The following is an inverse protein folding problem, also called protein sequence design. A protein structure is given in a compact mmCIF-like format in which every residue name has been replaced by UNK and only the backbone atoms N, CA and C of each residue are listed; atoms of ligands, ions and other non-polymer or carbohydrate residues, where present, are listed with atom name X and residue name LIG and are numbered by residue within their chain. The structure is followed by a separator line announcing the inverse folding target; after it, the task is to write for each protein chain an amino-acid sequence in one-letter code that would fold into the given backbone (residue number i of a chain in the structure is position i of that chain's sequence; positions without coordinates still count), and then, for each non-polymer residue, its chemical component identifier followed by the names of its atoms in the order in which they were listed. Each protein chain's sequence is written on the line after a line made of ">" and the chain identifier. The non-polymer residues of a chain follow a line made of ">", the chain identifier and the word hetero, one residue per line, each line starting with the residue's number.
data_IF_529252772639
#
_entry.id   IF_529252772639
#
_cell.length_a   1.000
_cell.length_b   1.000
_cell.length_c   1.000
_cell.angle_alpha   90.00
_cell.angle_beta   90.00
_cell.angle_gamma   90.00
#
_symmetry.space_group_name_H-M   'P 1'
#
loop_
_entity.id
_entity.type
_entity.pdbx_description
1 polymer ?
#
# COMPACT_ATOMS: atom_id res chain seq x y z
N UNK A 1 33.69 63.28 2.85
CA UNK A 1 34.01 63.15 4.16
C UNK A 1 32.96 62.06 4.08
N UNK A 2 33.20 60.88 3.97
CA UNK A 2 32.13 59.37 5.28
C UNK A 2 30.44 59.72 3.81
N UNK A 3 30.28 59.07 3.06
CA UNK A 3 29.91 57.30 3.12
C UNK A 3 28.88 56.95 4.02
N UNK A 4 27.65 56.98 3.96
CA UNK A 4 26.39 55.78 3.99
C UNK A 4 25.99 55.30 3.25
N UNK A 5 25.63 54.51 2.10
CA UNK A 5 25.27 52.83 2.34
C UNK A 5 24.21 53.10 3.48
N UNK A 6 23.55 52.59 2.73
CA UNK A 6 22.04 51.57 3.63
C UNK A 6 21.44 51.37 4.78
N UNK A 7 20.21 50.79 4.43
CA UNK A 7 19.68 49.74 5.11
C UNK A 7 18.32 49.69 5.38
N UNK A 8 17.13 49.32 4.28
CA UNK A 8 15.95 48.31 4.78
C UNK A 8 15.37 47.82 6.56
N UNK A 9 14.69 48.52 6.89
CA UNK A 9 14.20 48.46 7.85
C UNK A 9 13.53 46.76 8.23
N UNK A 10 13.44 46.33 9.09
CA UNK A 10 12.25 45.10 9.18
C UNK A 10 11.34 45.83 10.45
N UNK A 11 10.13 45.93 9.58
CA UNK A 11 8.83 46.31 10.47
C UNK A 11 9.06 45.07 11.41
N UNK A 12 9.12 45.55 12.60
CA UNK A 12 8.76 44.58 14.12
C UNK A 12 7.32 45.32 14.71
N UNK A 13 5.75 45.70 14.20
CA UNK A 13 5.24 45.83 14.80
C UNK A 13 4.64 45.77 15.91
N UNK A 14 5.25 46.22 17.04
CA UNK A 14 4.73 45.63 18.73
C UNK A 14 3.69 46.25 19.00
N UNK A 15 2.74 45.25 19.46
CA UNK A 15 1.04 45.17 19.90
C UNK A 15 1.43 46.21 20.77
N UNK A 16 0.64 47.25 20.55
CA UNK A 16 0.30 48.83 22.07
C UNK A 16 -1.04 48.00 22.10
N UNK A 17 -1.22 48.14 23.46
CA UNK A 17 -2.62 47.99 24.06
C UNK A 17 -2.96 49.10 24.09
N UNK A 18 -4.06 49.30 23.76
CA UNK A 18 -4.47 51.14 24.09
C UNK A 18 -5.21 50.79 25.54
N UNK A 19 -4.77 50.90 26.95
CA UNK A 19 -6.11 50.62 28.15
C UNK A 19 -6.85 51.92 28.51
N UNK A 20 -7.99 51.54 27.31
CA UNK A 20 -9.30 52.53 27.86
C UNK A 20 -10.35 51.73 28.98
N UNK A 21 -10.60 52.32 30.26
CA UNK A 21 -10.90 51.56 31.26
C UNK A 21 -12.54 51.05 30.29
N UNK A 22 -12.45 49.53 30.53
CA UNK A 22 -14.11 48.91 30.91
C UNK A 22 -13.82 48.15 32.04
N UNK A 23 -14.47 47.81 32.96
CA UNK A 23 -14.90 46.84 34.46
C UNK A 23 -15.50 45.60 33.79
N UNK A 24 -15.41 45.66 32.51
CA UNK A 24 -16.05 44.09 32.06
C UNK A 24 -14.39 43.95 31.86
N UNK A 25 -14.00 42.74 32.74
CA UNK A 25 -12.50 42.08 32.55
C UNK A 25 -12.87 41.03 30.63
N UNK A 26 -12.51 41.46 30.01
CA UNK A 26 -13.16 40.52 28.76
C UNK A 26 -12.83 38.92 29.26
N UNK A 27 -13.50 38.32 29.58
CA UNK A 27 -12.90 36.79 29.47
C UNK A 27 -12.32 36.21 28.66
N UNK A 28 -11.54 36.53 28.11
CA UNK A 28 -11.12 35.83 26.86
C UNK A 28 -10.93 34.00 27.11
N UNK A 29 -11.36 33.87 26.13
CA UNK A 29 -12.10 32.55 26.26
C UNK A 29 -10.44 31.30 26.50
N UNK A 30 -10.59 30.76 27.28
CA UNK A 30 -9.76 29.79 27.43
C UNK A 30 -8.84 29.03 26.28
N UNK A 31 -7.61 29.46 26.48
CA UNK A 31 -6.86 28.76 24.91
C UNK A 31 -7.62 27.44 24.95
N UNK A 32 -8.13 27.11 23.62
CA UNK A 32 -8.27 25.77 23.43
C UNK A 32 -6.95 24.99 22.78
N UNK A 33 -6.62 23.96 23.69
CA UNK A 33 -5.47 23.07 23.48
C UNK A 33 -5.81 22.25 22.40
N UNK A 34 -4.80 21.43 21.56
CA UNK A 34 -5.18 20.70 20.69
C UNK A 34 -6.26 19.39 20.40
N UNK A 35 -5.93 18.66 21.57
CA UNK A 35 -7.41 18.01 22.14
C UNK A 35 -8.46 18.66 22.15
N UNK A 36 -9.10 20.11 22.35
CA UNK A 36 -10.36 20.34 22.19
C UNK A 36 -10.86 20.41 21.10
N UNK A 37 -9.73 21.31 19.87
CA UNK A 37 -9.59 21.57 18.29
C UNK A 37 -10.39 19.92 17.72
N UNK A 38 -9.29 18.71 18.31
CA UNK A 38 -9.66 17.62 17.44
C UNK A 38 -11.30 16.92 18.35
N UNK A 39 -11.53 16.85 19.30
CA UNK A 39 -12.69 16.47 19.80
C UNK A 39 -13.74 17.37 19.25
N UNK A 40 -13.65 18.60 18.84
CA UNK A 40 -14.96 19.40 17.88
C UNK A 40 -15.00 18.70 16.12
N UNK A 41 -13.73 18.59 16.20
CA UNK A 41 -13.41 17.97 15.07
C UNK A 41 -14.05 16.72 14.72
N UNK A 42 -14.20 15.81 15.76
CA UNK A 42 -15.01 14.46 15.67
C UNK A 42 -16.38 14.94 15.58
N UNK A 43 -17.29 16.11 16.65
CA UNK A 43 -18.67 15.78 16.95
C UNK A 43 -18.74 16.14 15.19
N UNK A 44 -17.83 17.32 14.78
CA UNK A 44 -18.58 17.83 13.13
C UNK A 44 -18.43 16.57 12.44
N UNK A 45 -17.41 15.82 12.24
CA UNK A 45 -17.23 14.29 11.82
C UNK A 45 -18.44 13.76 11.78
N UNK A 46 -19.25 13.40 12.80
CA UNK A 46 -19.96 12.73 13.46
C UNK A 46 -21.39 13.12 12.95
N UNK A 47 -21.07 14.98 12.57
CA UNK A 47 -22.55 15.29 12.20
C UNK A 47 -22.37 15.68 10.20
N UNK A 48 -21.84 14.90 10.60
CA UNK A 48 -21.51 15.04 8.43
C UNK A 48 -20.92 15.75 7.94
N UNK A 49 -20.06 16.93 9.13
CA UNK A 49 -19.69 18.26 8.56
C UNK A 49 -18.43 18.49 8.47
N UNK A 50 -18.24 17.84 7.22
CA UNK A 50 -16.59 17.28 7.05
C UNK A 50 -15.91 18.58 6.47
N UNK A 51 -16.64 19.45 6.30
CA UNK A 51 -15.65 20.54 6.04
C UNK A 51 -15.04 21.35 7.13
N UNK A 52 -16.35 21.80 8.33
CA UNK A 52 -16.21 22.53 9.72
C UNK A 52 -15.36 21.11 10.55
N UNK A 53 -15.35 19.57 9.84
CA UNK A 53 -14.18 18.75 10.81
C UNK A 53 -12.68 18.98 10.25
N UNK A 54 -12.92 18.71 8.91
CA UNK A 54 -11.22 19.53 8.53
C UNK A 54 -10.64 20.61 9.25
N UNK A 55 -11.46 21.80 9.37
CA UNK A 55 -10.90 23.18 9.76
C UNK A 55 -10.57 22.85 11.30
N UNK A 56 -11.33 22.09 12.30
CA UNK A 56 -11.42 21.70 13.51
C UNK A 56 -9.74 20.96 13.41
N UNK A 57 -9.59 20.20 12.81
CA UNK A 57 -8.91 18.84 13.05
C UNK A 57 -7.15 20.21 12.10
N UNK A 58 -7.07 20.51 11.57
CA UNK A 58 -5.89 21.81 10.98
C UNK A 58 -5.41 22.59 12.04
N UNK A 59 -6.54 23.40 12.95
CA UNK A 59 -6.85 23.86 14.02
C UNK A 59 -5.87 23.37 14.95
N UNK A 60 -6.02 21.82 15.44
CA UNK A 60 -5.52 20.86 16.37
C UNK A 60 -4.04 21.44 15.35
N UNK A 61 -4.13 20.65 14.56
CA UNK A 61 -2.55 20.85 13.96
C UNK A 61 -1.71 21.68 14.47
N UNK A 62 -2.54 22.63 14.15
CA UNK A 62 -1.60 24.77 14.26
C UNK A 62 -1.35 24.62 15.94
N UNK A 63 -1.99 24.21 16.45
CA UNK A 63 -2.27 23.83 17.93
C UNK A 63 -0.46 22.90 18.28
N UNK A 64 -0.21 21.66 17.70
CA UNK A 64 0.07 20.74 18.15
C UNK A 64 0.45 19.98 17.15
N UNK A 65 2.01 20.24 16.47
CA UNK A 65 2.18 19.45 15.02
C UNK A 65 2.14 18.49 14.60
N UNK A 66 2.64 17.82 16.47
CA UNK A 66 2.53 16.45 17.04
C UNK A 66 1.51 15.48 17.16
N UNK A 67 0.52 15.81 17.17
CA UNK A 67 -1.00 15.66 17.80
C UNK A 67 -1.38 14.52 16.21
N UNK A 68 -1.03 12.81 16.82
CA UNK A 68 -1.69 12.02 15.46
C UNK A 68 -2.77 11.86 15.32
N UNK A 69 -3.79 12.31 16.49
CA UNK A 69 -5.06 11.77 16.36
C UNK A 69 -6.33 13.11 15.00
N UNK A 70 -4.86 14.21 15.25
CA UNK A 70 -5.77 15.36 14.56
C UNK A 70 -5.40 15.21 12.91
N UNK A 71 -3.67 14.65 12.72
CA UNK A 71 -3.87 14.05 11.66
C UNK A 71 -4.75 13.04 10.94
N UNK A 72 -4.94 11.95 12.16
CA UNK A 72 -5.82 10.95 11.43
C UNK A 72 -7.40 11.36 10.92
N UNK A 73 -7.84 12.46 11.86
CA UNK A 73 -9.25 13.37 11.39
C UNK A 73 -9.11 13.90 10.74
N UNK A 74 -8.24 14.34 10.23
CA UNK A 74 -7.77 15.71 8.36
C UNK A 74 -8.04 14.43 7.68
N UNK A 75 -7.41 13.55 7.39
CA UNK A 75 -7.29 12.39 6.71
C UNK A 75 -8.54 11.65 6.21
N UNK A 76 -9.23 11.55 7.42
CA UNK A 76 -10.74 10.89 7.28
C UNK A 76 -11.62 11.92 6.91
N UNK A 77 -11.59 12.92 7.30
CA UNK A 77 -12.77 14.01 6.93
C UNK A 77 -12.27 14.83 5.39
N UNK A 78 -11.00 14.12 4.85
CA UNK A 78 -10.87 14.95 3.47
C UNK A 78 -11.11 13.79 2.94
N UNK A 79 -11.64 12.70 2.82
CA UNK A 79 -12.20 11.64 2.01
C UNK A 79 -13.38 12.07 1.79
N UNK A 80 -14.11 12.72 2.47
CA UNK A 80 -15.80 13.17 2.20
C UNK A 80 -15.48 14.54 1.67
N UNK A 81 -14.86 15.54 1.33
CA UNK A 81 -14.53 17.15 1.26
C UNK A 81 -14.25 16.71 0.01
N UNK A 82 -14.94 17.21 -1.17
CA UNK A 82 -15.00 17.70 -2.70
C UNK A 82 -13.03 18.68 -2.66
N UNK A 83 -12.71 18.09 -3.85
CA UNK A 83 -11.31 18.54 -4.21
C UNK A 83 -10.05 18.26 -2.82
N UNK A 84 -10.54 18.08 -1.82
CA UNK A 84 -9.49 17.50 -0.65
C UNK A 84 -8.64 16.27 -0.64
N UNK A 85 -9.17 15.26 -1.12
CA UNK A 85 -8.15 14.17 -1.21
C UNK A 85 -7.00 13.69 -2.48
N UNK A 86 -6.38 14.74 -2.94
CA UNK A 86 -4.90 14.91 -2.51
C UNK A 86 -3.91 14.59 -1.63
N UNK A 87 -4.40 15.85 -0.36
CA UNK A 87 -4.25 15.87 0.83
C UNK A 87 -4.65 14.93 1.97
N UNK A 88 -5.43 13.82 1.57
CA UNK A 88 -5.47 12.92 2.64
C UNK A 88 -4.60 11.65 2.92
N UNK A 89 -3.83 11.88 1.55
CA UNK A 89 -2.62 10.39 1.70
C UNK A 89 -0.89 11.56 2.63
N UNK A 90 -0.92 12.68 2.47
CA UNK A 90 -0.35 13.59 3.46
C UNK A 90 -0.51 13.31 4.87
N UNK A 91 -2.45 13.17 5.28
CA UNK A 91 -2.67 13.25 6.37
C UNK A 91 -2.38 11.55 7.31
N UNK A 92 -2.94 10.88 6.18
CA UNK A 92 -2.86 9.79 7.03
C UNK A 92 -0.78 9.23 6.98
N UNK A 93 -0.51 9.77 6.48
CA UNK A 93 1.38 9.68 6.22
C UNK A 93 1.74 10.40 8.01
N UNK A 94 1.20 11.32 7.92
CA UNK A 94 1.72 12.11 9.02
C UNK A 94 1.06 11.25 10.07
N UNK A 95 -0.22 10.72 10.10
CA UNK A 95 -1.10 10.47 11.44
C UNK A 95 -0.07 8.90 12.11
N UNK A 96 0.42 8.37 11.16
CA UNK A 96 1.31 6.80 11.09
C UNK A 96 2.61 7.25 11.36
N UNK A 97 3.00 8.89 11.13
CA UNK A 97 4.93 9.22 11.52
C UNK A 97 4.55 10.01 13.03
N UNK A 98 3.42 10.70 13.40
CA UNK A 98 3.68 11.31 14.72
C UNK A 98 3.13 9.95 15.50
N UNK A 99 2.44 9.11 15.12
CA UNK A 99 1.73 8.02 16.35
C UNK A 99 3.01 7.40 16.69
N UNK A 100 3.77 6.78 15.53
CA UNK A 100 5.25 5.54 15.92
C UNK A 100 6.48 6.38 15.92
N UNK A 101 6.29 7.52 16.00
CA UNK A 101 7.46 8.29 15.87
C UNK A 101 8.49 8.09 13.94
N UNK A 102 7.73 7.42 13.32
CA UNK A 102 8.23 7.17 12.12
C UNK A 102 7.23 6.55 10.94
N UNK A 103 7.32 6.97 9.83
CA UNK A 103 6.95 6.33 9.15
C UNK A 103 7.27 4.65 8.75
N UNK A 104 5.96 3.96 9.37
CA UNK A 104 5.81 2.37 9.19
C UNK A 104 6.48 1.50 7.64
N UNK A 105 5.64 2.31 6.74
CA UNK A 105 5.49 1.86 5.37
C UNK A 105 6.66 2.52 4.84
N UNK A 106 7.47 1.76 3.98
CA UNK A 106 8.38 2.48 3.04
C UNK A 106 8.34 1.73 1.61
N UNK A 107 8.34 2.88 0.37
CA UNK A 107 8.16 2.36 -0.82
C UNK A 107 9.32 2.62 -1.43
N UNK A 108 9.65 1.18 -2.38
CA UNK A 108 11.30 1.60 -2.42
C UNK A 108 11.20 0.75 -4.44
N UNK A 109 11.99 1.05 -5.32
CA UNK A 109 12.07 0.49 -5.93
C UNK A 109 13.65 -0.36 -6.09
N UNK A 110 13.45 -1.92 -6.58
CA UNK A 110 14.52 -2.80 -6.23
C UNK A 110 14.53 -3.57 -7.75
N UNK A 111 15.75 -4.29 -7.82
CA UNK A 111 16.58 -4.94 -9.39
C UNK A 111 17.08 -6.09 -8.61
N UNK A 112 16.58 -7.07 -9.13
CA UNK A 112 17.48 -8.38 -9.15
C UNK A 112 17.66 -9.11 -10.38
N UNK A 113 18.80 -9.90 -10.86
CA UNK A 113 19.37 -10.37 -11.84
C UNK A 113 19.47 -11.56 -11.87
N UNK A 114 18.67 -12.45 -12.42
CA UNK A 114 18.89 -14.23 -12.08
C UNK A 114 20.38 -14.40 -12.64
N UNK A 115 20.85 -15.23 -11.67
CA UNK A 115 21.87 -16.00 -11.82
C UNK A 115 21.77 -17.17 -12.72
N UNK A 116 22.97 -17.64 -13.47
CA UNK A 116 22.98 -18.63 -14.18
C UNK A 116 22.53 -20.12 -13.73
N UNK A 117 22.01 -20.12 -12.71
CA UNK A 117 21.71 -21.56 -11.56
C UNK A 117 20.42 -21.01 -11.25
N UNK A 118 19.72 -19.94 -11.73
CA UNK A 118 18.37 -19.78 -11.43
C UNK A 118 18.34 -20.14 -9.86
N UNK A 119 18.99 -19.48 -8.81
CA UNK A 119 18.88 -19.68 -7.56
C UNK A 119 17.92 -18.35 -7.00
N UNK A 120 17.81 -16.85 -7.58
CA UNK A 120 17.57 -15.57 -7.58
C UNK A 120 16.30 -16.03 -7.35
N UNK A 121 15.33 -16.13 -8.50
CA UNK A 121 14.10 -16.56 -8.88
C UNK A 121 13.70 -18.19 -8.70
N UNK A 122 13.10 -18.41 -7.60
CA UNK A 122 13.36 -20.31 -7.60
C UNK A 122 11.96 -20.62 -8.54
N UNK A 123 12.26 -21.54 -8.97
CA UNK A 123 11.26 -22.20 -10.51
C UNK A 123 10.25 -22.92 -9.33
N UNK A 124 9.13 -22.93 -9.65
CA UNK A 124 8.06 -23.52 -8.86
C UNK A 124 7.27 -24.58 -9.85
N UNK A 125 7.51 -24.52 -10.61
CA UNK A 125 6.90 -25.26 -12.20
C UNK A 125 6.87 -27.10 -11.75
N UNK A 126 5.64 -27.83 -11.90
CA UNK A 126 6.50 -29.04 -11.14
C UNK A 126 6.59 -29.98 -12.54
N UNK A 127 6.25 -29.38 -13.45
CA UNK A 127 7.21 -30.11 -14.71
C UNK A 127 8.65 -29.63 -14.97
N UNK A 128 8.99 -28.56 -14.28
CA UNK A 128 10.62 -28.57 -14.12
C UNK A 128 11.05 -28.32 -12.42
N UNK A 129 11.11 -29.71 -11.80
CA UNK A 129 11.88 -30.09 -10.60
C UNK A 129 13.47 -29.66 -10.54
N UNK A 130 14.29 -29.90 -9.49
CA UNK A 130 15.41 -29.53 -9.78
C UNK A 130 16.22 -31.14 -10.46
N UNK A 131 15.91 -31.61 -10.48
CA UNK A 131 16.45 -33.03 -11.18
C UNK A 131 16.11 -32.99 -12.58
N UNK A 132 15.34 -32.18 -13.10
CA UNK A 132 14.98 -32.02 -14.83
C UNK A 132 15.76 -30.33 -14.97
N UNK A 133 15.69 -30.03 -14.03
CA UNK A 133 16.25 -28.59 -14.11
C UNK A 133 17.79 -27.85 -13.87
N UNK A 134 18.26 -28.84 -12.97
CA UNK A 134 19.70 -28.76 -12.65
C UNK A 134 21.01 -28.75 -14.01
N UNK A 135 20.47 -30.12 -14.65
CA UNK A 135 21.68 -30.85 -15.57
C UNK A 135 21.49 -29.77 -16.92
N UNK A 136 19.88 -29.00 -16.92
CA UNK A 136 20.11 -27.86 -17.98
C UNK A 136 20.85 -26.61 -17.76
N UNK A 137 20.41 -26.32 -16.32
CA UNK A 137 21.26 -25.11 -15.85
C UNK A 137 22.99 -25.33 -16.02
N UNK A 138 22.97 -26.26 -15.54
CA UNK A 138 24.53 -26.90 -15.50
C UNK A 138 25.58 -25.84 -16.76
N UNK A 139 24.07 -26.76 -18.06
CA UNK A 139 25.07 -25.60 -19.22
C UNK A 139 24.75 -24.39 -19.75
N UNK A 140 24.30 -23.89 -18.99
CA UNK A 140 24.13 -22.56 -19.43
C UNK A 140 25.22 -21.99 -19.58
N UNK A 141 26.42 -21.59 -18.98
CA UNK A 141 27.72 -21.15 -19.30
C UNK A 141 28.14 -21.44 -20.76
N UNK A 142 28.09 -22.98 -20.89
CA UNK A 142 28.41 -22.90 -22.48
C UNK A 142 27.89 -23.06 -23.70
N UNK A 143 26.35 -23.19 -22.98
CA UNK A 143 25.31 -22.86 -24.36
C UNK A 143 24.37 -22.03 -24.61
N UNK A 144 24.44 -20.89 -23.55
CA UNK A 144 23.92 -19.65 -23.48
C UNK A 144 22.19 -19.74 -22.90
N UNK A 145 21.59 -18.81 -22.76
CA UNK A 145 20.15 -19.01 -22.19
C UNK A 145 19.39 -18.79 -23.54
N UNK A 146 19.48 -18.58 -24.42
CA UNK A 146 18.65 -18.90 -25.88
C UNK A 146 18.50 -20.98 -25.55
N UNK A 147 19.59 -21.12 -25.47
CA UNK A 147 19.45 -22.89 -25.44
C UNK A 147 18.76 -23.02 -24.35
N UNK A 148 19.32 -22.63 -22.71
CA UNK A 148 18.25 -22.93 -21.91
C UNK A 148 16.50 -23.14 -21.97
N UNK A 149 16.52 -21.75 -23.35
CA UNK A 149 14.92 -21.50 -22.99
C UNK A 149 14.40 -22.40 -24.53
N UNK A 150 15.15 -23.29 -25.34
CA UNK A 150 14.99 -24.11 -26.27
C UNK A 150 14.63 -25.30 -25.21
N UNK A 151 15.55 -25.95 -24.27
CA UNK A 151 15.28 -27.29 -23.51
C UNK A 151 13.74 -27.26 -22.45
N UNK A 152 14.12 -26.01 -22.29
CA UNK A 152 12.73 -26.08 -21.11
C UNK A 152 11.30 -25.74 -21.72
N UNK A 153 11.39 -24.98 -22.57
CA UNK A 153 10.00 -24.66 -23.21
C UNK A 153 9.30 -25.99 -23.55
N UNK A 154 9.33 -26.96 -24.09
CA UNK A 154 8.81 -28.23 -24.62
C UNK A 154 8.09 -28.56 -23.29
N UNK A 155 9.16 -28.81 -22.18
CA UNK A 155 9.01 -29.17 -20.67
C UNK A 155 7.42 -28.72 -20.12
N UNK A 156 7.10 -27.20 -20.82
CA UNK A 156 5.88 -26.71 -19.57
C UNK A 156 4.98 -26.10 -20.45
N UNK A 157 5.42 -26.57 -22.08
CA UNK A 157 4.35 -26.14 -23.24
C UNK A 157 3.31 -27.09 -23.31
N UNK A 158 2.16 -25.89 -23.26
CA UNK A 158 0.66 -27.12 -23.12
C UNK A 158 -0.19 -26.41 -24.62
N UNK A 159 -0.85 -27.29 -25.66
CA UNK A 159 -1.17 -26.86 -26.63
C UNK A 159 -2.51 -25.92 -26.65
N UNK A 160 -3.33 -25.99 -25.64
CA UNK A 160 -4.36 -25.51 -25.21
C UNK A 160 -3.86 -24.08 -24.33
N UNK A 161 -2.77 -23.65 -23.37
CA UNK A 161 -1.91 -22.42 -23.62
C UNK A 161 -0.52 -22.55 -24.16
N UNK A 162 -0.57 -21.79 -24.93
CA UNK A 162 0.60 -21.43 -25.71
C UNK A 162 1.36 -20.48 -25.19
N UNK A 163 1.31 -19.96 -24.51
CA UNK A 163 2.02 -19.04 -23.64
C UNK A 163 2.01 -19.64 -22.27
N UNK A 164 3.06 -20.42 -22.00
CA UNK A 164 3.30 -21.12 -20.71
C UNK A 164 3.82 -20.20 -19.57
N UNK A 165 2.80 -19.79 -18.39
CA UNK A 165 3.17 -19.35 -17.03
C UNK A 165 3.79 -20.14 -16.26
N UNK A 166 5.41 -19.41 -16.15
CA UNK A 166 6.20 -20.61 -14.75
C UNK A 166 5.54 -19.75 -13.49
N UNK A 167 5.52 -20.54 -12.79
CA UNK A 167 5.55 -19.77 -11.35
C UNK A 167 6.96 -19.60 -10.64
N UNK A 168 7.59 -18.78 -10.20
CA UNK A 168 8.62 -18.46 -9.42
C UNK A 168 8.15 -18.17 -7.50
N UNK A 169 9.26 -18.04 -7.34
CA UNK A 169 9.46 -17.04 -5.60
C UNK A 169 10.80 -16.66 -5.74
N UNK A 170 11.06 -15.60 -4.83
CA UNK A 170 11.86 -14.97 -4.53
C UNK A 170 11.83 -13.97 -3.14
N UNK A 171 13.23 -13.68 -2.54
CA UNK A 171 13.24 -12.65 -1.54
C UNK A 171 13.69 -11.49 -2.24
N UNK A 172 13.14 -10.21 -1.06
CA UNK A 172 13.96 -8.92 -2.08
C UNK A 172 15.15 -8.75 -1.27
N UNK A 173 15.91 -7.66 -1.49
CA UNK A 173 17.09 -7.08 -0.71
C UNK A 173 16.67 -7.07 0.94
N UNK A 174 15.59 -6.08 0.76
CA UNK A 174 15.13 -5.31 2.00
C UNK A 174 13.85 -6.07 2.81
N UNK A 175 14.48 -6.47 3.93
CA UNK A 175 13.50 -7.41 5.09
C UNK A 175 11.79 -6.65 5.19
N UNK A 176 11.36 -7.84 5.61
CA UNK A 176 9.51 -7.52 5.78
C UNK A 176 8.93 -6.91 4.69
N UNK A 177 9.16 -7.17 3.16
CA UNK A 177 8.26 -6.82 2.21
C UNK A 177 6.84 -6.87 2.71
N UNK A 178 5.99 -6.22 2.17
CA UNK A 178 4.46 -6.24 2.37
C UNK A 178 3.70 -5.89 1.35
N UNK A 179 4.10 -5.26 0.32
CA UNK A 179 3.75 -5.09 -1.12
C UNK A 179 4.20 -5.09 -2.25
N UNK A 180 3.90 -5.43 -3.28
CA UNK A 180 4.41 -5.57 -4.33
C UNK A 180 3.32 -6.19 -5.38
N UNK A 181 3.18 -5.37 -6.34
CA UNK A 181 1.91 -5.58 -7.49
C UNK A 181 2.59 -6.28 -8.83
N UNK A 182 3.86 -5.97 -9.47
CA UNK A 182 4.18 -6.65 -10.80
C UNK A 182 5.60 -6.70 -10.44
N UNK A 183 6.33 -7.81 -11.16
CA UNK A 183 8.16 -7.20 -11.20
C UNK A 183 8.05 -7.08 -13.30
N UNK A 184 9.46 -6.30 -13.45
CA UNK A 184 9.28 -5.29 -15.04
C UNK A 184 10.36 -6.75 -14.89
N UNK A 185 10.52 -7.53 -16.59
CA UNK A 185 11.19 -7.97 -17.22
C UNK A 185 12.03 -7.22 -18.24
N UNK A 186 13.33 -6.69 -17.62
CA UNK A 186 14.14 -5.95 -18.44
C UNK A 186 14.59 -6.51 -19.84
N UNK A 187 14.22 -7.96 -20.07
CA UNK A 187 14.52 -8.47 -21.70
C UNK A 187 13.61 -8.56 -22.40
N UNK A 188 12.29 -8.88 -21.76
CA UNK A 188 11.20 -8.95 -22.43
C UNK A 188 10.23 -7.47 -22.58
N UNK A 189 10.53 -6.53 -21.57
CA UNK A 189 9.61 -5.65 -21.53
C UNK A 189 7.99 -5.55 -21.04
N UNK A 190 7.58 -6.92 -20.37
CA UNK A 190 6.68 -7.30 -19.59
C UNK A 190 6.74 -7.52 -18.30
N UNK A 191 5.51 -7.10 -18.26
CA UNK A 191 5.31 -6.97 -16.17
C UNK A 191 4.74 -8.70 -15.97
N UNK A 192 5.66 -9.12 -15.08
CA UNK A 192 5.48 -10.49 -14.72
C UNK A 192 4.49 -10.23 -13.35
N UNK A 193 3.31 -10.96 -12.81
CA UNK A 193 2.30 -9.99 -12.39
C UNK A 193 2.89 -11.10 -10.87
N UNK A 194 2.71 -10.34 -9.49
CA UNK A 194 2.40 -11.00 -7.95
C UNK A 194 1.49 -11.72 -7.86
N UNK A 195 1.99 -12.86 -7.52
CA UNK A 195 0.34 -14.19 -7.10
C UNK A 195 0.36 -13.60 -5.71
N UNK A 196 1.00 -13.63 -4.63
CA UNK A 196 1.20 -13.59 -3.29
C UNK A 196 2.33 -13.05 -2.33
N UNK A 197 2.10 -12.48 -1.13
CA UNK A 197 3.95 -12.58 -0.32
C UNK A 197 3.19 -13.51 0.85
N UNK A 198 3.89 -14.01 1.06
CA UNK A 198 3.57 -14.74 2.45
C UNK A 198 4.91 -15.41 3.21
N UNK A 199 4.99 -15.77 4.19
CA UNK A 199 5.84 -15.54 5.26
C UNK A 199 6.75 -16.60 5.21
N UNK A 200 7.78 -16.61 5.27
CA UNK A 200 8.62 -17.85 4.57
C UNK A 200 9.32 -18.68 5.84
N UNK A 201 8.84 -18.44 7.26
CA UNK A 201 9.32 -19.66 8.57
C UNK A 201 10.59 -19.12 9.31
N UNK A 202 10.81 -18.10 8.74
CA UNK A 202 12.78 -17.41 9.30
C UNK A 202 12.08 -15.87 9.47
N UNK A 203 11.51 -15.39 9.45
CA UNK A 203 10.86 -13.59 9.93
C UNK A 203 10.82 -13.01 8.77
N UNK A 204 10.98 -13.46 7.38
CA UNK A 204 11.00 -12.39 6.47
C UNK A 204 9.60 -13.19 5.47
N UNK A 205 9.55 -12.89 4.19
CA UNK A 205 8.16 -13.00 3.37
C UNK A 205 8.81 -13.41 1.96
N UNK A 206 8.35 -14.92 1.27
CA UNK A 206 8.29 -15.12 -0.05
C UNK A 206 7.57 -14.46 -0.98
N UNK A 207 7.81 -13.89 -2.03
CA UNK A 207 7.22 -12.75 -3.16
C UNK A 207 7.20 -14.03 -4.48
N UNK A 208 5.82 -14.10 -3.91
CA UNK A 208 5.56 -15.39 -5.23
C UNK A 208 5.39 -14.44 -6.47
N UNK A 209 5.92 -15.11 -7.94
CA UNK A 209 5.42 -14.66 -9.14
C UNK A 209 5.50 -15.12 -10.49
N UNK A 210 4.31 -14.79 -11.09
CA UNK A 210 4.30 -15.76 -11.97
C UNK A 210 5.29 -14.53 -13.61
N UNK A 211 5.84 -15.97 -13.93
CA UNK A 211 7.24 -15.54 -15.14
C UNK A 211 6.48 -15.07 -16.37
N UNK A 212 6.15 -14.35 -16.85
CA UNK A 212 5.34 -14.51 -18.26
C UNK A 212 6.37 -14.93 -19.42
N UNK A 213 5.94 -15.86 -20.04
CA UNK A 213 6.46 -16.73 -21.32
C UNK A 213 6.66 -15.31 -22.46
N UNK A 214 7.56 -14.81 -23.06
CA UNK A 214 7.81 -13.64 -24.11
C UNK A 214 9.01 -14.79 -25.49
N UNK A 215 8.62 -14.52 -26.55
CA UNK A 215 9.46 -14.82 -27.37
C UNK A 215 10.08 -12.96 -28.16
N UNK A 216 11.30 -13.06 -27.93
CA UNK A 216 12.17 -11.67 -28.07
C UNK A 216 12.64 -11.76 -29.09
N UNK A 217 13.25 -10.62 -29.70
CA UNK A 217 14.07 -10.61 -30.91
C UNK A 217 15.77 -10.16 -30.18
N UNK A 218 16.86 -10.60 -30.40
CA UNK A 218 18.17 -10.27 -29.81
C UNK A 218 18.50 -10.19 -31.26
N UNK A 219 19.58 -9.23 -32.35
CA UNK A 219 20.02 -9.01 -32.90
C UNK A 219 19.07 -10.43 -34.11
N UNK A 220 19.75 -11.10 -34.11
CA UNK A 220 19.28 -12.33 -35.33
C UNK A 220 18.79 -13.87 -34.55
N UNK A 221 19.42 -13.73 -33.21
CA UNK A 221 18.41 -14.31 -32.12
C UNK A 221 17.16 -14.57 -31.82
N UNK A 222 16.32 -15.32 -31.91
CA UNK A 222 14.88 -15.89 -31.49
C UNK A 222 15.13 -16.42 -29.99
N UNK A 223 15.05 -15.15 -29.05
CA UNK A 223 14.94 -16.18 -27.25
C UNK A 223 13.55 -16.12 -26.67
N UNK A 224 13.43 -17.65 -26.20
CA UNK A 224 12.44 -17.76 -25.51
C UNK A 224 12.71 -17.23 -23.97
N UNK A 225 11.96 -16.15 -23.31
CA UNK A 225 12.31 -15.88 -22.22
C UNK A 225 10.93 -15.43 -21.18
N UNK A 226 11.59 -15.89 -20.06
CA UNK A 226 10.60 -15.37 -18.96
C UNK A 226 11.53 -14.85 -17.76
N UNK A 227 11.64 -15.64 -16.77
CA UNK A 227 12.25 -15.18 -15.71
C UNK A 227 13.54 -15.91 -16.00
N UNK A 228 14.60 -15.46 -16.62
CA UNK A 228 15.66 -16.30 -17.22
C UNK A 228 16.90 -15.21 -16.86
N UNK A 229 18.00 -16.46 -17.59
CA UNK A 229 19.48 -16.34 -17.09
C UNK A 229 19.77 -14.79 -17.52
N UNK A 230 20.39 -13.85 -16.32
CA UNK A 230 20.79 -12.60 -16.89
C UNK A 230 19.78 -11.78 -17.18
N UNK A 231 18.51 -11.77 -16.94
CA UNK A 231 17.44 -11.46 -16.94
C UNK A 231 17.48 -10.40 -15.52
N UNK A 232 17.62 -9.33 -15.52
CA UNK A 232 17.31 -8.29 -14.80
C UNK A 232 15.82 -8.41 -14.44
N UNK A 233 15.48 -8.10 -13.48
CA UNK A 233 14.11 -7.88 -12.60
C UNK A 233 13.55 -6.63 -12.35
N UNK A 234 13.46 -5.43 -12.40
CA UNK A 234 13.28 -4.48 -11.38
C UNK A 234 11.62 -4.35 -11.29
N UNK A 235 11.40 -3.87 -9.78
CA UNK A 235 9.75 -3.74 -9.17
C UNK A 235 9.74 -2.90 -8.29
N UNK A 236 8.83 -2.13 -8.17
CA UNK A 236 8.24 -1.38 -6.99
C UNK A 236 7.97 -2.34 -6.00
N UNK A 237 8.32 -2.06 -4.64
CA UNK A 237 7.33 -2.56 -3.45
C UNK A 237 7.72 -1.91 -2.31
N UNK A 238 7.16 -2.25 -0.90
CA UNK A 238 6.84 -1.75 0.42
C UNK A 238 7.49 -2.34 0.92
N UNK A 239 8.18 -2.13 1.70
CA UNK A 239 8.30 -2.86 3.33
C UNK A 239 7.75 -2.03 4.62
N UNK A 240 6.84 -2.93 5.36
CA UNK A 240 6.92 -2.52 6.77
C UNK A 240 7.65 -2.66 7.87
N UNK A 241 7.91 -2.18 8.24
CA UNK A 241 8.59 -2.13 9.40
C UNK A 241 7.23 -2.13 10.87
N UNK A 242 7.07 -3.28 11.48
CA UNK A 242 6.32 -3.33 12.84
C UNK A 242 6.52 -2.49 13.98
N UNK A 243 5.85 -1.95 14.60
CA UNK A 243 6.17 -1.25 15.83
C UNK A 243 4.56 -1.09 17.22
N UNK A 244 5.82 0.02 17.98
CA UNK A 244 3.91 -0.25 19.22
C UNK A 244 2.97 1.04 17.92
N UNK A 245 1.94 0.69 17.51
CA UNK A 245 1.05 1.07 16.82
C UNK A 245 -0.16 0.80 17.80
N UNK A 246 -0.98 2.26 17.83
CA UNK A 246 -2.17 2.35 18.44
C UNK A 246 -3.30 2.60 17.58
N UNK A 247 -4.33 2.68 17.81
CA UNK A 247 -5.68 2.58 17.15
C UNK A 247 -5.69 3.66 16.22
N UNK A 248 -4.92 4.46 16.48
CA UNK A 248 -4.47 6.10 15.30
C UNK A 248 -3.83 5.44 14.17
N UNK A 249 -2.94 5.10 14.54
CA UNK A 249 -2.24 3.93 13.72
C UNK A 249 -2.96 3.01 12.45
N UNK A 250 -3.80 1.88 12.95
CA UNK A 250 -4.82 1.54 12.72
C UNK A 250 -5.84 2.05 11.96
N UNK A 251 -6.46 2.88 12.34
CA UNK A 251 -6.97 3.63 11.33
C UNK A 251 -6.84 4.71 10.54
N UNK A 252 -5.65 4.98 10.71
CA UNK A 252 -4.41 5.92 9.73
C UNK A 252 -4.46 4.87 8.09
N UNK A 253 -3.61 3.64 8.33
CA UNK A 253 -3.71 2.60 7.51
C UNK A 253 -5.26 2.03 6.65
N UNK A 254 -6.07 1.46 7.66
CA UNK A 254 -7.44 1.51 7.37
C UNK A 254 -7.74 2.67 6.30
N UNK A 255 -7.89 3.83 6.62
CA UNK A 255 -7.84 5.37 5.68
C UNK A 255 -7.00 4.97 4.34
N UNK A 256 -5.90 5.05 4.30
CA UNK A 256 -5.22 4.84 3.24
C UNK A 256 -5.47 3.76 2.07
N UNK A 257 -6.26 2.51 2.74
CA UNK A 257 -6.94 2.06 1.95
C UNK A 257 -7.76 2.08 1.02
N UNK A 258 -8.80 3.09 2.03
CA UNK A 258 -10.16 3.34 1.55
C UNK A 258 -10.11 4.91 0.33
N UNK A 259 -8.60 5.39 0.53
CA UNK A 259 -8.18 6.52 -0.30
C UNK A 259 -8.07 5.73 -1.86
N UNK A 260 -7.34 4.93 -1.26
CA UNK A 260 -6.67 4.49 -3.07
C UNK A 260 -8.35 4.11 -3.57
N UNK A 261 -8.84 3.13 -2.86
CA UNK A 261 -10.29 2.36 -3.54
C UNK A 261 -10.84 3.74 -3.95
N UNK A 262 -11.45 4.59 -3.08
CA UNK A 262 -12.42 5.80 -4.10
C UNK A 262 -11.72 6.65 -5.03
N UNK A 263 -10.55 6.41 -4.94
CA UNK A 263 -9.90 7.32 -6.30
C UNK A 263 -10.04 6.30 -7.66
N UNK A 264 -10.67 4.88 -7.37
CA UNK A 264 -10.98 4.38 -8.84
C UNK A 264 -9.40 3.97 -9.55
N UNK A 265 -9.38 3.80 -10.34
CA UNK A 265 -8.52 3.71 -11.70
C UNK A 265 -7.30 4.56 -11.36
N UNK A 266 -7.60 5.66 -10.55
CA UNK A 266 -6.44 6.53 -10.08
C UNK A 266 -5.97 6.20 -8.82
N UNK A 267 -6.33 5.20 -8.00
CA UNK A 267 -5.79 4.39 -6.92
C UNK A 267 -4.51 4.20 -7.12
N UNK A 268 -3.55 4.19 -5.86
CA UNK A 268 -2.30 3.26 -6.18
C UNK A 268 -2.66 1.83 -5.40
N UNK A 269 -3.05 0.56 -6.45
CA UNK A 269 -2.81 -0.88 -5.79
C UNK A 269 -1.48 -0.77 -4.95
N UNK A 270 0.01 -0.36 -5.13
CA UNK A 270 0.89 -0.40 -4.21
C UNK A 270 0.73 0.02 -2.78
N UNK A 271 0.01 1.24 -2.26
CA UNK A 271 -0.10 1.78 -1.14
C UNK A 271 -1.55 1.24 -0.64
N UNK A 272 -2.55 0.54 -1.87
CA UNK A 272 -3.51 0.43 -1.07
C UNK A 272 -2.92 -1.58 -0.43
N UNK A 273 -2.40 -1.46 -0.81
CA UNK A 273 -1.92 -3.38 -0.56
C UNK A 273 -1.24 -3.15 0.59
N UNK A 274 -0.17 -2.34 0.41
CA UNK A 274 1.09 -2.05 1.29
C UNK A 274 0.16 -1.51 2.79
N UNK A 275 -0.78 -0.88 2.82
CA UNK A 275 -1.34 -0.26 4.33
C UNK A 275 -2.44 -1.55 4.75
N UNK A 276 -2.99 -2.39 3.99
CA UNK A 276 -3.58 -3.25 4.11
C UNK A 276 -2.74 -4.28 4.84
N UNK A 277 -2.02 -4.73 4.25
CA UNK A 277 -1.51 -6.07 4.84
C UNK A 277 -0.35 -5.55 6.23
N UNK A 278 -0.11 -4.30 6.23
CA UNK A 278 0.57 -3.55 7.15
C UNK A 278 -0.52 -3.90 8.66
N UNK A 279 -1.77 -3.35 7.84
CA UNK A 279 -2.85 -3.59 8.96
C UNK A 279 -2.84 -5.07 10.01
N UNK A 280 -3.33 -6.07 8.31
CA UNK A 280 -3.22 -7.63 8.52
C UNK A 280 -2.46 -8.12 9.54
N UNK A 281 -1.33 -7.56 9.06
CA UNK A 281 0.19 -8.30 10.21
C UNK A 281 0.46 -7.53 11.59
N UNK A 282 -0.46 -6.49 11.99
CA UNK A 282 -0.31 -6.16 13.01
C UNK A 282 -1.74 -6.63 14.05
N UNK A 283 -2.81 -6.92 13.46
CA UNK A 283 -4.02 -7.31 14.42
C UNK A 283 -4.79 -8.24 13.80
N UNK A 284 -5.25 -8.80 14.42
CA UNK A 284 -6.05 -10.57 14.13
C UNK A 284 -7.49 -9.66 13.77
N UNK A 285 -8.10 -9.09 14.08
CA UNK A 285 -9.46 -8.13 14.30
C UNK A 285 -8.96 -6.86 14.16
N UNK A 286 -9.68 -6.31 13.03
CA UNK A 286 -9.36 -5.02 12.89
C UNK A 286 -11.01 -3.91 13.40
N UNK A 287 -11.04 -3.33 14.04
CA UNK A 287 -12.17 -2.09 13.84
C UNK A 287 -11.98 -1.10 14.01
N UNK A 288 -12.54 -0.01 12.84
CA UNK A 288 -12.59 1.42 13.20
C UNK A 288 -12.60 2.09 14.64
N UNK A 289 -11.75 2.68 15.15
CA UNK A 289 -12.08 3.70 15.98
C UNK A 289 -12.15 2.86 17.86
N UNK A 290 -11.56 1.63 17.70
CA UNK A 290 -11.50 0.40 18.64
C UNK A 290 -11.06 1.02 19.98
N UNK A 291 -11.74 1.14 21.30
CA UNK A 291 -11.36 1.85 22.34
C UNK A 291 -11.03 3.29 22.16
N UNK A 292 -10.58 4.11 21.21
CA UNK A 292 -10.08 5.35 21.30
C UNK A 292 -11.28 6.31 21.50
N UNK A 293 -12.34 6.21 21.10
CA UNK A 293 -13.22 6.98 21.01
C UNK A 293 -13.76 7.40 22.32
N UNK A 294 -13.80 6.45 23.57
CA UNK A 294 -14.13 6.44 24.73
C UNK A 294 -13.10 7.14 25.49
N UNK A 295 -12.22 7.56 25.20
CA UNK A 295 -11.33 8.27 26.01
C UNK A 295 -11.23 9.89 26.58
N UNK A 296 -12.42 10.49 25.78
CA UNK A 296 -12.38 12.13 25.67
C UNK A 296 -13.92 12.42 25.94
N UNK A 297 -14.51 11.70 26.61
CA UNK A 297 -15.72 12.20 27.03
C UNK A 297 -16.82 12.86 26.01
N UNK A 298 -16.56 12.44 24.48
CA UNK A 298 -17.10 12.59 23.52
C UNK A 298 -17.99 11.23 23.15
N UNK A 299 -19.04 10.40 23.27
CA UNK A 299 -20.01 8.93 22.70
C UNK A 299 -19.94 9.70 21.81
N UNK A 300 -19.61 9.00 20.98
CA UNK A 300 -19.52 9.53 19.23
C UNK A 300 -20.44 8.47 18.37
N UNK A 301 -20.95 7.56 19.52
CA UNK A 301 -21.76 6.35 18.92
C UNK A 301 -20.50 5.35 18.69
N UNK A 302 -20.52 3.93 19.15
CA UNK A 302 -20.55 2.87 18.21
C UNK A 302 -20.68 2.85 16.86
N UNK A 303 -19.87 3.42 15.83
CA UNK A 303 -19.70 2.97 14.52
C UNK A 303 -20.18 3.96 13.53
N UNK A 304 -19.30 5.34 13.54
CA UNK A 304 -18.88 6.09 12.67
C UNK A 304 -18.67 5.57 11.30
N UNK A 305 -17.73 4.97 11.21
CA UNK A 305 -17.47 3.91 10.02
C UNK A 305 -17.93 2.43 10.76
N UNK A 306 -18.58 1.85 9.74
CA UNK A 306 -18.31 0.56 9.98
C UNK A 306 -17.37 -0.42 8.62
N UNK A 307 -16.18 -0.28 9.30
CA UNK A 307 -15.16 -0.89 8.91
C UNK A 307 -14.41 -1.67 9.39
N UNK A 308 -14.22 -3.21 9.01
CA UNK A 308 -13.45 -4.11 9.65
C UNK A 308 -12.62 -4.75 8.77
N UNK A 309 -11.20 -6.13 8.86
CA UNK A 309 -10.40 -5.93 7.95
C UNK A 309 -10.85 -6.58 7.08
N UNK A 310 -11.96 -7.42 6.73
CA UNK A 310 -12.45 -8.08 5.71
C UNK A 310 -12.58 -7.07 4.40
N UNK A 311 -13.44 -5.86 4.78
CA UNK A 311 -13.78 -4.92 3.88
C UNK A 311 -12.98 -4.21 3.73
N UNK A 312 -11.96 -4.02 4.46
CA UNK A 312 -10.67 -3.47 4.18
C UNK A 312 -9.67 -4.39 3.16
N UNK A 313 -9.21 -5.70 3.33
CA UNK A 313 -9.08 -6.29 2.09
C UNK A 313 -9.73 -6.48 1.04
N UNK A 314 -11.07 -6.33 0.90
CA UNK A 314 -11.78 -5.74 -0.45
C UNK A 314 -11.74 -4.94 -1.03
N UNK A 315 -11.52 -3.56 -0.24
CA UNK A 315 -11.12 -2.65 -0.99
C UNK A 315 -9.43 -2.47 -1.44
N UNK A 316 -8.71 -3.11 -0.60
CA UNK A 316 -7.34 -3.59 -1.66
C UNK A 316 -7.44 -4.49 -2.77
N UNK A 317 -8.17 -5.23 -2.64
CA UNK A 317 -8.51 -6.21 -3.80
C UNK A 317 -9.60 -5.55 -4.68
N UNK A 318 -9.92 -4.24 -4.29
CA UNK A 318 -10.45 -3.98 -5.73
C UNK A 318 -9.61 -2.52 -6.42
N UNK A 319 -8.60 -2.02 -5.73
CA UNK A 319 -7.73 -1.49 -6.01
C UNK A 319 -7.01 -2.06 -7.19
N UNK A 320 -6.62 -3.10 -6.51
CA UNK A 320 -5.68 -4.02 -7.18
C UNK A 320 -6.63 -4.55 -8.92
N UNK A 321 -7.64 -4.97 -8.57
CA UNK A 321 -8.31 -5.59 -10.28
C UNK A 321 -8.63 -4.08 -10.65
N UNK A 322 -8.88 -2.88 -10.17
CA UNK A 322 -9.33 -1.83 -10.93
C UNK A 322 -7.65 -1.74 -12.05
N UNK A 323 -6.77 -1.67 -11.36
CA UNK A 323 -5.16 -1.55 -11.71
C UNK A 323 -4.99 -2.79 -12.55
N UNK A 324 -5.51 -3.79 -13.03
CA UNK A 324 -5.76 -4.94 -14.29
C UNK A 324 -4.37 -5.94 -13.40
N UNK A 325 -4.76 -5.75 -11.95
CA UNK A 325 -3.86 -6.73 -11.28
C UNK A 325 -4.44 -8.05 -10.84
N UNK A 326 -5.57 -8.70 -11.09
CA UNK A 326 -5.95 -9.51 -10.78
C UNK A 326 -5.60 -10.85 -9.76
N UNK A 327 -4.69 -11.37 -9.57
CA UNK A 327 -4.23 -12.25 -9.42
C UNK A 327 -3.70 -11.84 -7.90
N UNK A 328 -3.42 -10.42 -7.34
CA UNK A 328 -2.79 -10.06 -6.26
C UNK A 328 -3.71 -9.76 -5.52
N UNK A 329 -4.97 -9.20 -6.43
CA UNK A 329 -6.46 -8.91 -5.72
C UNK A 329 -7.05 -10.32 -5.36
N UNK A 330 -6.91 -12.02 -6.21
CA UNK A 330 -7.54 -12.84 -5.76
C UNK A 330 -6.56 -13.23 -4.32
N UNK A 331 -5.43 -13.19 -4.46
CA UNK A 331 -4.71 -13.29 -3.46
C UNK A 331 -5.25 -12.66 -1.84
N UNK A 332 -5.50 -11.67 -1.59
CA UNK A 332 -6.26 -10.46 -1.11
C UNK A 332 -7.86 -11.13 -0.47
N UNK A 333 -8.59 -11.40 -1.64
CA UNK A 333 -9.68 -12.13 -1.32
C UNK A 333 -9.71 -13.69 -0.46
N UNK A 334 -8.73 -14.36 -1.09
CA UNK A 334 -8.51 -16.14 -0.21
C UNK A 334 -8.05 -15.61 1.01
N UNK A 335 -7.16 -14.75 1.27
CA UNK A 335 -6.55 -14.57 2.76
C UNK A 335 -7.92 -14.48 3.69
N UNK A 336 -8.97 -14.32 3.15
CA UNK A 336 -9.83 -14.03 3.77
C UNK A 336 -11.41 -15.16 3.62
N UNK A 337 -11.31 -16.34 2.93
CA UNK A 337 -11.57 -17.69 2.43
C UNK A 337 -12.64 -17.22 1.50
N UNK A 338 -12.85 -15.80 0.94
CA UNK A 338 -13.04 -15.90 -0.56
C UNK A 338 -12.47 -16.20 -1.72
N UNK A 339 -13.14 -16.69 -2.97
CA UNK A 339 -12.51 -17.04 -3.82
C UNK A 339 -11.92 -18.49 -3.83
N UNK A 340 -12.20 -19.22 -2.84
CA UNK A 340 -10.63 -19.92 -2.56
C UNK A 340 -10.98 -21.12 -3.84
N UNK A 341 -12.65 -21.46 -4.59
CA UNK A 341 -12.50 -22.07 -5.77
C UNK A 341 -12.60 -21.43 -7.03
N UNK A 342 -11.86 -20.09 -6.95
CA UNK A 342 -12.22 -19.58 -8.45
C UNK A 342 -10.87 -19.97 -8.86
N UNK A 343 -10.84 -20.38 -10.17
CA UNK A 343 -9.74 -21.08 -11.09
C UNK A 343 -9.55 -19.52 -11.90
N UNK A 344 -8.29 -19.33 -12.53
CA UNK A 344 -7.53 -18.09 -13.27
C UNK A 344 -8.11 -18.76 -14.65
N UNK A 345 -7.75 -19.86 -14.90
CA UNK A 345 -8.98 -20.12 -16.32
C UNK A 345 -10.08 -20.28 -16.91
N UNK A 346 -10.99 -19.65 -15.68
CA UNK A 346 -12.23 -20.05 -15.72
C UNK A 346 -12.73 -18.79 -16.51
N UNK A 347 -13.17 -19.12 -18.04
CA UNK A 347 -13.49 -17.50 -18.73
C UNK A 347 -14.22 -16.46 -17.89
N UNK A 348 -15.38 -17.16 -17.09
CA UNK A 348 -15.55 -15.91 -16.19
C UNK A 348 -15.05 -15.23 -15.05
N UNK A 349 -13.52 -15.50 -15.34
CA UNK A 349 -12.88 -15.11 -13.99
C UNK A 349 -12.92 -13.75 -13.32
N UNK A 350 -12.60 -13.11 -14.20
CA UNK A 350 -13.18 -11.47 -13.74
C UNK A 350 -14.08 -11.19 -13.24
N UNK A 351 -15.21 -11.76 -14.13
CA UNK A 351 -16.48 -11.22 -13.45
C UNK A 351 -17.08 -12.52 -12.36
N UNK A 352 -16.27 -13.53 -12.22
CA UNK A 352 -16.67 -13.72 -10.61
C UNK A 352 -15.87 -13.51 -9.72
N UNK A 353 -14.49 -12.71 -10.01
CA UNK A 353 -13.57 -12.26 -8.60
C UNK A 353 -14.73 -11.07 -8.61
N UNK A 354 -15.16 -10.35 -9.28
CA UNK A 354 -15.49 -8.60 -8.67
C UNK A 354 -16.62 -8.71 -7.77
N UNK A 355 -17.08 -9.90 -8.54
CA UNK A 355 -17.92 -10.24 -7.11
C UNK A 355 -17.84 -10.73 -6.22
N UNK A 356 -16.84 -11.42 -5.86
CA UNK A 356 -16.63 -11.36 -4.35
C UNK A 356 -15.68 -10.88 -3.86
N UNK A 357 -15.07 -9.75 -4.22
CA UNK A 357 -14.17 -8.35 -4.08
C UNK A 357 -16.02 -7.61 -3.82
N UNK A 358 -16.68 -7.49 -4.23
CA UNK A 358 -18.35 -6.41 -4.07
C UNK A 358 -18.55 -7.08 -2.48
N UNK A 359 -18.53 -8.63 -2.67
CA UNK A 359 -19.42 -9.14 -1.26
C UNK A 359 -18.03 -8.98 -0.03
N UNK A 360 -17.17 -9.12 -0.70
CA UNK A 360 -16.05 -8.28 1.09
C UNK A 360 -16.61 -6.97 1.42
N UNK A 361 -16.45 -6.20 0.34
CA UNK A 361 -16.70 -4.66 0.58
C UNK A 361 -18.20 -4.17 1.48
N UNK A 362 -18.98 -5.71 0.78
CA UNK A 362 -20.38 -4.98 1.84
C UNK A 362 -20.99 -6.19 3.04
N UNK A 363 -19.82 -6.66 3.40
CA UNK A 363 -19.01 -7.37 4.30
C UNK A 363 -20.13 -6.40 5.48
N UNK A 364 -20.71 -7.20 6.42
CA UNK A 364 -21.64 -6.68 7.22
C UNK A 364 -21.26 -7.99 8.74
N UNK A 365 -19.81 -7.59 9.45
CA UNK A 365 -19.73 -8.66 10.35
C UNK A 365 -20.13 -7.97 11.58
#
# INVERSE_FOLDING_TARGET
>A
MKVLRSLVLPAVVSLVIFAGCNPENPVLPDPKYAEGYCQDGWRAYAAHDFAQALECFQAAIDVDVTYSEAYLGAGWASLNVSDYWVRADDYFYMALQQDMGYAPITFTSGSLTQDTMWTVFECLDPALPPEVLDPILEQTASQGAAWVGDQIFPLVYNADDRNPNIPYRFHVDAANVVAMITTFNNTSSFNSPIDSIVPDGEGDYWVHVTGTYKRVTVGDLQIRTWISVDNEMTFDYATFRPGEMTQVSYDALAGWVMLQHARGTNGDPLTANAACWALDRSLDNYVFGEGAFRRNNVDLGSGIENLNLVQIKGMAAASSFNAKWPRIALFDCRSEGYAEGLDAANPDFLLLLIQEIEEMIAFQG
#
